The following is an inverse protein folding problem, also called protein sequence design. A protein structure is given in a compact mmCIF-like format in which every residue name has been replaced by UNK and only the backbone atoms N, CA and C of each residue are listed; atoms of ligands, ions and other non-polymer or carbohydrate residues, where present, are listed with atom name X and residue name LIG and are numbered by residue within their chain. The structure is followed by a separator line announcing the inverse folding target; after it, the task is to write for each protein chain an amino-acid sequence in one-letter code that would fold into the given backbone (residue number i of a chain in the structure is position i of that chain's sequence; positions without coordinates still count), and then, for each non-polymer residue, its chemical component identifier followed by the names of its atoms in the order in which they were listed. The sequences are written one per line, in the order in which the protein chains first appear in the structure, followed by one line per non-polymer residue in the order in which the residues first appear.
data_IF_296595354595
#
_entry.id   IF_296595354595
#
_cell.length_a   1.000
_cell.length_b   1.000
_cell.length_c   1.000
_cell.angle_alpha   90.00
_cell.angle_beta   90.00
_cell.angle_gamma   90.00
#
_symmetry.space_group_name_H-M   'P 1'
#
loop_
_entity.id
_entity.type
_entity.pdbx_description
1 polymer ?
#
# COMPACT_ATOMS: atom_id res chain seq x y z
N UNK A 1 2.78 15.01 -13.00
CA UNK A 1 3.16 13.88 -12.25
C UNK A 1 3.66 13.45 -12.90
N UNK A 2 5.08 13.03 -12.10
CA UNK A 2 6.26 12.56 -12.29
C UNK A 2 6.16 10.64 -12.11
N UNK A 3 7.09 10.42 -12.61
CA UNK A 3 7.50 8.89 -13.36
C UNK A 3 8.87 8.38 -12.81
N UNK A 4 8.86 7.23 -12.01
CA UNK A 4 10.29 6.43 -11.81
C UNK A 4 10.49 5.62 -12.37
N UNK A 5 10.95 4.94 -13.36
CA UNK A 5 11.00 3.37 -14.08
C UNK A 5 12.45 2.93 -13.60
N UNK A 6 13.48 3.75 -13.12
CA UNK A 6 15.09 2.81 -12.74
C UNK A 6 14.70 2.06 -11.36
N UNK A 7 15.86 1.88 -10.56
CA UNK A 7 15.64 1.63 -9.04
C UNK A 7 16.51 2.36 -8.31
N UNK A 8 16.11 2.62 -7.29
CA UNK A 8 16.23 3.53 -6.80
C UNK A 8 16.86 3.10 -5.33
N UNK A 9 18.30 3.02 -5.10
CA UNK A 9 19.61 2.65 -4.02
C UNK A 9 18.59 3.29 -2.87
N UNK A 10 18.47 2.19 -1.80
CA UNK A 10 18.30 3.12 -0.71
C UNK A 10 17.15 3.57 -0.15
N UNK A 11 16.57 4.29 0.71
CA UNK A 11 14.99 4.50 1.16
C UNK A 11 14.96 6.08 0.19
N UNK A 12 13.54 5.83 0.12
CA UNK A 12 12.69 6.94 -0.87
C UNK A 12 11.63 7.57 -0.22
N UNK A 13 11.46 9.06 -0.19
CA UNK A 13 10.05 9.31 -0.01
C UNK A 13 9.63 10.03 -1.26
N UNK A 14 8.57 10.21 -1.05
CA UNK A 14 7.52 10.63 -1.67
C UNK A 14 6.71 11.86 -1.27
N UNK A 15 7.00 13.26 -1.68
CA UNK A 15 6.01 14.56 -1.28
C UNK A 15 5.30 14.58 -2.37
N UNK A 16 5.39 14.61 -3.19
CA UNK A 16 4.41 14.80 -4.49
C UNK A 16 3.87 13.87 -5.14
N UNK A 17 3.22 13.93 -6.29
CA UNK A 17 2.57 12.93 -7.24
C UNK A 17 3.29 12.13 -7.93
N UNK A 18 3.36 10.77 -7.86
CA UNK A 18 4.34 10.22 -8.66
C UNK A 18 3.67 8.57 -8.46
N UNK A 19 4.33 8.36 -10.09
CA UNK A 19 4.01 7.02 -10.39
C UNK A 19 5.39 5.97 -10.53
N UNK A 20 5.51 5.09 -9.65
CA UNK A 20 6.68 4.21 -9.83
C UNK A 20 6.53 3.06 -10.54
N UNK A 21 6.91 2.79 -11.16
CA UNK A 21 7.57 1.98 -12.21
C UNK A 21 9.04 1.17 -11.78
N UNK A 22 9.44 1.78 -11.16
CA UNK A 22 10.57 0.78 -11.34
C UNK A 22 10.80 0.46 -9.66
N UNK A 23 11.87 0.37 -8.62
CA UNK A 23 12.74 -0.58 -7.96
C UNK A 23 13.01 0.19 -6.38
N UNK A 24 12.49 0.23 -5.73
CA UNK A 24 13.43 0.95 -4.60
C UNK A 24 13.46 0.03 -3.74
N UNK A 25 15.26 -0.15 -3.34
CA UNK A 25 15.65 -0.94 -3.00
C UNK A 25 16.19 -0.63 -1.12
N UNK A 26 15.22 0.15 -0.54
CA UNK A 26 15.22 0.35 0.68
C UNK A 26 13.54 0.82 0.93
N UNK A 27 13.69 1.41 1.98
CA UNK A 27 11.79 1.43 2.34
C UNK A 27 11.45 3.33 1.63
N UNK A 28 9.74 2.64 1.85
CA UNK A 28 9.47 3.85 0.72
C UNK A 28 8.60 4.66 1.55
N UNK A 29 8.91 6.18 1.54
CA UNK A 29 8.20 6.80 2.71
C UNK A 29 7.10 7.47 2.01
N UNK A 30 5.43 7.42 2.15
CA UNK A 30 4.51 8.60 1.08
C UNK A 30 4.39 10.20 2.69
N UNK A 31 5.13 10.84 2.27
CA UNK A 31 4.94 11.95 3.41
C UNK A 31 3.48 12.54 3.22
N UNK A 32 3.66 14.03 3.93
CA UNK A 32 2.27 14.62 3.96
C UNK A 32 2.16 15.02 2.40
N UNK A 33 1.20 15.08 1.91
CA UNK A 33 0.98 16.16 0.27
C UNK A 33 1.47 15.07 -1.14
N UNK A 34 1.85 13.78 -0.16
CA UNK A 34 2.58 12.87 -1.26
C UNK A 34 1.66 11.81 -1.85
N UNK A 35 1.11 11.55 -3.34
CA UNK A 35 0.82 11.19 -3.86
C UNK A 35 1.08 9.65 -4.63
N UNK A 36 1.61 8.58 -4.48
CA UNK A 36 1.79 7.38 -5.30
C UNK A 36 1.03 6.19 -5.59
N UNK A 37 1.09 6.57 -6.82
CA UNK A 37 0.85 4.78 -7.55
C UNK A 37 1.90 4.19 -7.56
N UNK A 38 2.30 3.15 -7.08
CA UNK A 38 3.18 1.77 -6.53
C UNK A 38 3.03 0.72 -7.59
N UNK A 39 3.43 0.84 -8.91
CA UNK A 39 3.38 -0.29 -9.91
C UNK A 39 4.38 -1.46 -10.05
N UNK A 40 5.48 -0.93 -9.22
CA UNK A 40 6.87 -1.80 -9.51
C UNK A 40 7.26 -2.48 -8.49
N UNK A 41 8.31 -2.42 -7.83
CA UNK A 41 8.90 -3.10 -6.37
C UNK A 41 9.17 -1.94 -5.11
N UNK A 42 9.46 -3.04 -3.72
CA UNK A 42 9.72 -2.11 -2.79
C UNK A 42 10.40 -3.04 -2.21
N UNK A 43 11.67 -3.36 -1.70
CA UNK A 43 11.91 -4.54 -1.26
C UNK A 43 12.20 -4.29 0.75
N UNK A 44 11.81 -2.94 1.10
CA UNK A 44 11.87 -2.79 2.20
C UNK A 44 10.27 -2.71 2.91
N UNK A 45 10.23 -1.98 3.83
CA UNK A 45 8.85 -1.44 4.27
C UNK A 45 8.33 -0.49 3.69
N UNK A 46 6.72 -0.29 3.81
CA UNK A 46 6.15 1.01 3.41
C UNK A 46 5.51 1.97 4.51
N UNK A 47 5.79 3.15 4.60
CA UNK A 47 5.36 4.08 5.59
C UNK A 47 4.68 5.11 5.24
N UNK A 48 2.93 5.38 5.22
CA UNK A 48 2.09 6.57 4.81
C UNK A 48 2.02 6.96 5.69
N UNK A 49 2.46 8.11 5.64
CA UNK A 49 2.07 9.52 6.70
C UNK A 49 0.86 10.22 6.89
N UNK A 50 0.70 10.98 7.76
CA UNK A 50 -0.57 11.98 7.53
C UNK A 50 -0.38 12.80 6.10
N UNK A 51 -1.75 12.87 5.96
CA UNK A 51 -1.68 13.03 4.37
C UNK A 51 -1.20 12.74 3.46
N UNK A 52 -0.67 11.46 3.28
CA UNK A 52 -0.24 11.01 2.06
C UNK A 52 -1.04 9.57 1.82
N UNK A 53 -0.77 9.65 -0.05
CA UNK A 53 -1.83 8.93 -0.13
C UNK A 53 -1.21 7.81 -1.02
N UNK A 54 -1.60 6.72 -0.78
CA UNK A 54 -0.95 5.35 -1.92
C UNK A 54 -1.72 4.56 -2.29
N UNK A 55 -1.19 4.01 -4.23
CA UNK A 55 -2.07 2.52 -4.49
C UNK A 55 -0.90 1.83 -4.29
N UNK A 56 -1.19 0.87 -3.88
CA UNK A 56 0.11 -0.47 -4.83
C UNK A 56 -0.82 -1.84 -5.51
N UNK A 57 0.35 -1.28 -6.71
CA UNK A 57 0.01 -2.31 -7.71
C UNK A 57 1.17 -3.19 -7.89
N UNK A 58 1.85 -3.14 -7.32
CA UNK A 58 2.99 -4.08 -7.77
C UNK A 58 3.62 -5.07 -6.59
N UNK A 59 4.80 -5.14 -5.85
CA UNK A 59 4.88 -5.91 -5.23
C UNK A 59 5.75 -5.19 -3.99
N UNK A 60 5.85 -5.60 -2.84
CA UNK A 60 6.24 -4.99 -1.54
C UNK A 60 6.55 -6.46 -0.73
N UNK A 61 8.07 -5.96 -0.19
CA UNK A 61 8.60 -7.45 0.47
C UNK A 61 8.53 -6.91 2.23
N UNK A 62 8.29 -6.32 2.52
CA UNK A 62 8.55 -5.70 3.71
C UNK A 62 6.83 -5.62 4.20
N UNK A 63 6.52 -5.03 5.18
CA UNK A 63 5.26 -4.72 5.64
C UNK A 63 4.83 -3.41 5.19
N UNK A 64 3.51 -2.85 5.60
CA UNK A 64 3.04 -1.73 5.45
C UNK A 64 2.29 -1.17 6.53
N UNK A 65 2.70 -0.28 6.71
CA UNK A 65 2.18 1.30 8.29
C UNK A 65 1.14 2.04 7.47
N UNK A 66 -0.12 1.83 7.74
CA UNK A 66 -0.78 3.12 6.96
C UNK A 66 -1.16 4.30 9.18
N UNK A 67 -0.50 5.65 8.63
CA UNK A 67 -0.91 6.24 10.09
C UNK A 67 -1.93 7.09 9.48
N UNK A 68 -2.22 7.81 11.05
CA UNK A 68 -3.39 8.43 11.22
C UNK A 68 -3.49 9.63 9.79
N UNK A 69 -4.59 10.03 9.31
CA UNK A 69 -4.86 10.60 8.56
C UNK A 69 -4.12 10.28 6.50
N UNK A 70 -3.56 8.97 6.73
CA UNK A 70 -3.11 8.38 5.56
C UNK A 70 -4.54 7.71 4.86
N UNK A 71 -4.09 7.29 3.67
CA UNK A 71 -5.12 6.39 2.84
C UNK A 71 -4.11 5.84 1.78
N UNK A 72 -4.48 4.69 1.61
CA UNK A 72 -3.87 3.22 1.44
C UNK A 72 -4.66 2.50 0.60
N UNK A 73 -4.36 1.92 -0.84
CA UNK A 73 -5.56 0.98 -1.47
C UNK A 73 -4.14 -0.11 -1.87
N UNK A 74 -4.65 -1.32 -1.36
CA UNK A 74 -3.64 -2.23 -1.64
C UNK A 74 -4.47 -3.27 -2.74
N UNK A 75 -4.14 -3.47 -3.92
CA UNK A 75 -4.30 -4.16 -5.12
C UNK A 75 -3.20 -5.38 -5.53
N UNK A 76 -1.73 -5.09 -5.08
CA UNK A 76 -1.01 -5.52 -5.36
C UNK A 76 -0.37 -6.84 -4.59
N UNK A 77 0.45 -7.20 -4.47
CA UNK A 77 1.62 -8.05 -3.21
C UNK A 77 1.85 -7.48 -1.72
N UNK A 78 1.82 -7.89 -0.90
CA UNK A 78 2.43 -7.59 0.50
C UNK A 78 2.79 -8.70 0.88
N UNK A 79 4.26 -8.79 1.24
CA UNK A 79 5.06 -10.18 1.80
C UNK A 79 5.03 -9.61 3.25
N UNK A 80 4.94 -8.77 3.93
CA UNK A 80 4.98 -8.72 5.26
C UNK A 80 3.29 -8.56 6.19
N UNK A 81 3.19 -7.60 6.71
CA UNK A 81 2.15 -7.58 7.57
C UNK A 81 1.33 -5.73 7.63
N UNK A 82 0.10 -5.66 7.20
CA UNK A 82 -0.37 -4.34 7.06
C UNK A 82 -1.01 -4.20 8.46
N UNK A 83 -0.16 -2.75 9.10
CA UNK A 83 -1.05 -1.97 10.44
C UNK A 83 -1.33 -0.69 9.88
N UNK A 84 -2.84 -0.49 10.32
CA UNK A 84 -3.65 0.65 10.05
C UNK A 84 -3.31 1.25 11.43
N UNK A 85 -2.86 2.34 11.81
CA UNK A 85 -2.88 3.38 13.25
C UNK A 85 -3.61 4.54 13.06
N UNK A 86 -4.49 4.44 12.09
CA UNK A 86 -5.73 5.69 12.33
C UNK A 86 -5.87 5.96 10.84
N UNK A 87 -5.36 5.42 9.71
CA UNK A 87 -6.23 5.93 8.39
C UNK A 87 -6.62 5.16 7.75
N UNK A 88 -6.97 5.45 6.37
CA UNK A 88 -8.12 5.04 5.77
C UNK A 88 -7.47 3.14 5.13
N UNK A 89 -7.63 1.68 5.23
CA UNK A 89 -6.55 0.72 4.17
C UNK A 89 -7.79 0.33 3.49
N UNK A 90 -8.15 0.41 2.21
CA UNK A 90 -8.68 -0.48 1.74
C UNK A 90 -8.21 -1.74 1.48
N UNK A 91 -8.39 -2.74 1.02
CA UNK A 91 -7.56 -4.13 0.56
C UNK A 91 -9.07 -4.63 -0.58
N UNK A 92 -8.27 -4.77 -1.76
CA UNK A 92 -8.85 -5.21 -3.04
C UNK A 92 -8.88 -6.69 -2.70
N UNK A 93 -9.92 -7.47 -3.49
CA UNK A 93 -10.20 -8.69 -3.56
C UNK A 93 -8.90 -9.30 -4.54
N UNK A 94 -8.33 -8.16 -5.65
CA UNK A 94 -6.93 -8.87 -6.39
C UNK A 94 -5.89 -8.41 -5.25
N UNK A 95 -6.26 -8.68 -4.29
CA UNK A 95 -4.37 -8.30 -3.35
C UNK A 95 -4.42 -9.85 -2.92
N UNK A 96 -2.74 -9.38 -2.54
CA UNK A 96 -2.80 -10.76 -1.57
C UNK A 96 -1.79 -10.11 -0.36
N UNK A 97 -1.68 -10.38 0.63
CA UNK A 97 -1.00 -10.05 1.87
C UNK A 97 -0.72 -11.26 2.24
N UNK A 98 0.71 -12.01 2.05
CA UNK A 98 0.90 -13.13 3.14
C UNK A 98 1.26 -12.73 4.61
N UNK A 99 1.33 -11.45 5.27
CA UNK A 99 1.64 -11.55 6.59
C UNK A 99 -0.12 -11.32 7.65
N UNK A 100 -0.05 -10.52 8.36
CA UNK A 100 -1.61 -10.35 8.71
C UNK A 100 -1.93 -8.48 9.02
N UNK A 101 -3.22 -8.69 8.88
CA UNK A 101 -4.27 -7.59 8.79
C UNK A 101 -4.19 -7.13 10.56
N UNK A 102 -3.33 -5.62 11.07
CA UNK A 102 -4.34 -5.23 12.10
C UNK A 102 -4.27 -3.51 11.96
N UNK A 103 -5.76 -3.93 12.56
CA UNK A 103 -6.33 -2.44 12.56
C UNK A 103 -6.15 -2.16 13.98
N UNK A 104 -5.47 -0.96 14.16
CA UNK A 104 -5.50 -0.25 15.85
C UNK A 104 -6.54 0.58 16.00
N UNK A 105 -6.50 1.64 14.79
CA UNK A 105 -7.64 2.57 14.43
C UNK A 105 -7.86 3.12 13.09
N UNK A 106 -8.78 3.67 12.67
CA UNK A 106 -9.18 4.14 12.11
C UNK A 106 -9.90 2.95 10.48
N UNK A 107 -10.08 3.07 9.53
CA UNK A 107 -10.91 2.20 8.61
C UNK A 107 -10.06 0.99 8.08
N UNK A 108 -10.69 0.13 8.49
CA UNK A 108 -9.79 -1.62 7.35
C UNK A 108 -11.03 -1.98 6.54
N UNK A 109 -11.10 -1.51 5.25
CA UNK A 109 -11.66 -2.31 4.36
C UNK A 109 -11.76 -3.41 3.50
N UNK A 110 -11.89 -4.75 3.68
CA UNK A 110 -11.58 -5.32 3.04
C UNK A 110 -13.17 -5.99 2.08
N UNK A 111 -12.16 -5.91 1.18
CA UNK A 111 -12.74 -6.51 -0.23
C UNK A 111 -13.19 -7.69 -0.66
N UNK A 112 -14.25 -8.61 -0.59
CA UNK A 112 -13.98 -10.49 -1.04
C UNK A 112 -14.04 -10.40 -2.02
N UNK A 113 -13.64 -11.52 -2.18
CA UNK A 113 -13.84 -12.00 -3.89
C UNK A 113 -15.31 -12.18 -3.87
N UNK A 114 -16.09 -12.05 -4.80
CA UNK A 114 -17.06 -12.52 -5.08
C UNK A 114 -17.34 -13.61 -6.28
N UNK A 115 -17.03 -13.37 -7.16
CA UNK A 115 -17.17 -14.38 -8.60
C UNK A 115 -16.62 -15.33 -8.29
N UNK A 116 -16.19 -16.18 -7.09
CA UNK A 116 -15.77 -17.37 -6.83
C UNK A 116 -16.51 -18.10 -5.97
N UNK A 117 -17.31 -16.69 -5.38
CA UNK A 117 -17.92 -17.39 -4.26
C UNK A 117 -18.87 -17.16 -3.84
N UNK A 118 -19.28 -17.39 -3.65
CA UNK A 118 -20.98 -17.82 -3.25
C UNK A 118 -21.30 -16.21 -3.28
N UNK A 119 -21.53 -16.21 -3.89
CA UNK A 119 -21.12 -14.95 -2.35
C UNK A 119 -21.95 -15.08 -1.41
N UNK A 120 -21.87 -14.90 -1.43
CA UNK A 120 -22.21 -15.18 -1.00
C UNK A 120 -23.65 -14.68 -0.41
N UNK A 121 -23.80 -14.96 -0.12
CA UNK A 121 -23.90 -14.62 0.21
C UNK A 121 -24.62 -14.15 0.82
N UNK A 122 -24.81 -14.20 0.34
CA UNK A 122 -25.88 -13.85 0.49
C UNK A 122 -26.26 -14.13 0.84
N UNK A 123 -26.72 -14.52 0.67
CA UNK A 123 -26.57 -14.41 0.51
C UNK A 123 -27.27 -14.62 0.87
#
# INVERSE_FOLDING_TARGET
MREERGTLAGDYTVSDTLTLWGTVGGNLVVAEGGKCYMRGAVYGDILVEYGGRLHIFGRVAGSLTVKRGAKVIHSGLLGGNATNLGGRLYIENTSQINGKIKTVKGETKIQKLLGGGPPPSRD
#
